data_IF_889273848679
#
_entry.id   IF_889273848679
#
_cell.length_a   1.000
_cell.length_b   1.000
_cell.length_c   1.000
_cell.angle_alpha   90.00
_cell.angle_beta   90.00
_cell.angle_gamma   90.00
#
_symmetry.space_group_name_H-M   'P 1'
#
loop_
_entity.id
_entity.type
_entity.pdbx_description
1 polymer ?
#
# COMPACT_ATOMS: atom_id res chain seq x y z
N UNK A 1 32.97 -17.40 -22.47
CA UNK A 1 32.44 -16.24 -21.95
C UNK A 1 30.50 -16.95 -22.13
N UNK A 2 29.73 -16.66 -21.05
CA UNK A 2 28.31 -17.37 -20.77
C UNK A 2 27.38 -15.78 -21.18
N UNK A 3 26.99 -15.60 -22.31
CA UNK A 3 25.72 -14.70 -22.88
C UNK A 3 24.76 -15.25 -21.55
N UNK A 4 24.23 -13.97 -20.93
CA UNK A 4 23.09 -14.73 -20.40
C UNK A 4 22.09 -13.82 -21.59
N UNK A 5 21.07 -15.12 -21.58
CA UNK A 5 19.80 -15.09 -22.56
C UNK A 5 19.34 -13.41 -21.98
N UNK A 6 18.70 -12.95 -23.08
CA UNK A 6 17.94 -11.83 -23.45
C UNK A 6 17.32 -11.51 -24.68
N UNK A 7 16.04 -10.70 -24.15
CA UNK A 7 15.47 -10.81 -25.59
C UNK A 7 15.94 -9.03 -26.14
N UNK A 8 16.12 -9.35 -27.20
CA UNK A 8 16.76 -7.99 -28.03
C UNK A 8 15.46 -6.87 -27.97
N UNK A 9 14.88 -5.75 -26.91
CA UNK A 9 14.32 -4.83 -27.51
C UNK A 9 14.37 -4.27 -28.37
N UNK A 10 12.97 -3.47 -28.97
CA UNK A 10 13.00 -2.68 -30.24
C UNK A 10 13.39 -2.04 -30.22
N UNK A 11 14.05 -1.81 -31.98
CA UNK A 11 14.35 0.14 -31.80
C UNK A 11 13.30 1.29 -31.82
N UNK A 12 11.83 1.12 -32.09
CA UNK A 12 11.34 1.52 -32.11
C UNK A 12 9.92 1.06 -31.18
N UNK A 13 9.20 1.74 -30.38
CA UNK A 13 7.92 1.06 -30.27
C UNK A 13 6.66 1.13 -30.68
N UNK A 14 5.58 0.15 -30.51
CA UNK A 14 4.64 -0.63 -30.80
C UNK A 14 3.77 0.73 -31.00
N UNK A 15 2.67 0.81 -32.08
CA UNK A 15 1.69 1.53 -32.39
C UNK A 15 0.81 1.57 -30.98
N UNK A 16 0.11 1.73 -30.31
CA UNK A 16 -0.77 2.19 -28.95
C UNK A 16 -1.96 1.96 -29.23
N UNK A 17 -2.37 1.03 -28.46
CA UNK A 17 -3.78 0.20 -28.89
C UNK A 17 -4.64 1.26 -28.58
N UNK A 18 -4.22 1.65 -27.33
CA UNK A 18 -5.10 2.48 -26.58
C UNK A 18 -5.29 3.97 -26.83
N UNK A 19 -4.75 4.11 -27.99
CA UNK A 19 -4.45 5.52 -28.55
C UNK A 19 -3.20 6.35 -28.07
N UNK A 20 -3.34 7.30 -28.52
CA UNK A 20 -2.21 8.39 -27.85
C UNK A 20 -1.94 8.89 -26.10
N UNK A 21 -1.02 8.45 -25.68
CA UNK A 21 -0.74 8.48 -24.13
C UNK A 21 -1.11 10.38 -24.10
N UNK A 22 -2.58 10.16 -22.82
CA UNK A 22 -2.36 11.37 -22.27
C UNK A 22 -2.54 12.14 -21.05
N UNK A 23 -2.41 10.60 -20.32
CA UNK A 23 -1.53 11.33 -18.78
C UNK A 23 -0.56 12.02 -18.89
N UNK A 24 -1.03 12.76 -17.61
CA UNK A 24 0.04 13.82 -16.94
C UNK A 24 1.05 13.54 -16.62
N UNK A 25 1.28 12.17 -16.11
CA UNK A 25 2.57 11.73 -15.59
C UNK A 25 2.72 10.50 -16.36
N UNK A 26 4.31 10.20 -16.57
CA UNK A 26 4.97 8.98 -17.57
C UNK A 26 6.10 8.91 -16.55
N UNK A 27 6.47 7.51 -16.70
CA UNK A 27 7.58 7.24 -15.47
C UNK A 27 8.71 6.77 -17.13
N UNK A 28 9.82 6.45 -15.82
CA UNK A 28 10.93 5.76 -16.73
C UNK A 28 10.85 4.96 -17.56
N UNK A 29 10.07 3.49 -17.55
CA UNK A 29 9.98 2.51 -18.08
C UNK A 29 9.15 3.31 -19.98
N UNK A 30 10.01 2.51 -21.09
CA UNK A 30 9.65 3.15 -22.04
C UNK A 30 7.91 2.36 -22.81
N UNK A 31 7.12 3.49 -22.96
CA UNK A 31 6.03 3.15 -23.77
C UNK A 31 6.04 2.02 -24.31
N UNK A 32 5.06 1.25 -25.06
CA UNK A 32 4.71 0.17 -25.81
C UNK A 32 6.09 -0.42 -26.51
N UNK A 33 7.46 -0.24 -26.06
CA UNK A 33 8.46 -1.33 -25.82
C UNK A 33 7.99 -2.77 -26.59
N UNK A 34 7.42 -3.51 -25.43
CA UNK A 34 7.10 -4.73 -25.48
C UNK A 34 6.05 -5.36 -25.90
N UNK A 35 5.00 -4.48 -26.02
CA UNK A 35 3.23 -4.53 -26.77
C UNK A 35 2.89 -3.60 -26.83
N UNK A 36 2.10 -3.62 -27.64
CA UNK A 36 1.27 -2.87 -28.29
C UNK A 36 -0.21 -2.55 -27.15
N UNK A 37 -0.44 -3.55 -26.25
CA UNK A 37 -1.40 -3.56 -25.50
C UNK A 37 -1.24 -2.67 -24.15
N UNK A 38 -0.05 -2.82 -23.72
CA UNK A 38 0.58 -2.48 -22.01
C UNK A 38 1.87 -1.27 -23.03
N UNK A 39 1.46 -0.25 -22.27
CA UNK A 39 2.28 0.51 -21.88
C UNK A 39 4.07 0.67 -21.59
N UNK A 40 2.93 0.34 -20.06
CA UNK A 40 4.56 0.18 -18.86
C UNK A 40 4.66 -1.09 -18.76
N UNK A 41 5.32 -1.91 -19.38
CA UNK A 41 5.10 -3.57 -19.32
C UNK A 41 5.58 -4.09 -17.41
N UNK A 42 6.60 -2.95 -17.34
CA UNK A 42 6.99 -4.01 -16.18
C UNK A 42 6.21 -3.36 -14.85
N UNK A 43 5.83 -2.20 -14.89
CA UNK A 43 5.29 -1.22 -13.90
C UNK A 43 3.57 -2.06 -13.74
N UNK A 44 3.22 -2.48 -15.08
CA UNK A 44 1.73 -2.98 -15.20
C UNK A 44 1.95 -4.11 -14.49
N UNK A 45 2.70 -4.90 -14.75
CA UNK A 45 3.02 -6.54 -14.13
C UNK A 45 3.32 -6.71 -12.41
N UNK A 46 4.62 -5.19 -12.18
CA UNK A 46 4.94 -5.65 -10.77
C UNK A 46 3.66 -5.59 -9.89
N UNK A 47 2.39 -4.68 -10.13
CA UNK A 47 1.32 -4.16 -9.37
C UNK A 47 0.52 -5.83 -8.96
N UNK A 48 0.66 -7.26 -9.30
CA UNK A 48 0.56 -8.18 -9.25
C UNK A 48 0.66 -8.60 -7.79
N UNK A 49 1.97 -7.52 -7.17
CA UNK A 49 2.81 -7.34 -5.87
C UNK A 49 1.20 -7.20 -4.88
N UNK A 50 0.70 -6.16 -5.32
CA UNK A 50 -0.29 -5.72 -4.42
C UNK A 50 -1.52 -7.17 -4.18
N UNK A 51 -1.82 -7.47 -4.92
CA UNK A 51 -2.55 -8.04 -5.08
C UNK A 51 -2.75 -9.65 -4.37
N UNK A 52 -1.00 -9.92 -4.28
CA UNK A 52 -1.02 -10.97 -3.46
C UNK A 52 -1.14 -10.68 -1.94
N UNK A 53 -0.53 -9.68 -1.92
CA UNK A 53 -0.68 -9.54 -0.19
C UNK A 53 -1.88 -8.69 0.14
N UNK A 54 -2.39 -8.31 -0.31
CA UNK A 54 -4.29 -8.61 -0.16
C UNK A 54 -4.87 -9.40 0.01
N UNK A 55 -4.54 -10.06 -0.78
CA UNK A 55 -4.91 -11.93 -0.86
C UNK A 55 -4.71 -12.63 0.68
N UNK A 56 -3.33 -12.28 1.10
CA UNK A 56 -2.18 -13.50 1.97
C UNK A 56 -3.26 -12.58 3.42
N UNK A 57 -3.74 -11.12 3.50
CA UNK A 57 -4.13 -10.25 4.61
C UNK A 57 -5.36 -11.04 4.79
N UNK A 58 -6.28 -11.17 3.85
CA UNK A 58 -8.05 -11.75 3.72
C UNK A 58 -7.70 -12.90 3.93
N UNK A 59 -6.70 -13.43 3.32
CA UNK A 59 -6.77 -15.44 3.51
C UNK A 59 -6.72 -15.32 5.37
N UNK A 60 -5.62 -14.58 6.16
CA UNK A 60 -5.76 -14.64 7.61
C UNK A 60 -6.46 -14.02 8.37
N UNK A 61 -7.51 -13.53 7.92
CA UNK A 61 -8.70 -12.99 8.25
C UNK A 61 -10.28 -13.99 8.04
N UNK A 62 -10.22 -15.27 7.14
CA UNK A 62 -10.99 -15.75 7.22
C UNK A 62 -11.81 -16.78 8.12
N UNK A 63 -11.33 -17.08 9.11
CA UNK A 63 -12.21 -17.44 10.48
C UNK A 63 -12.44 -16.28 11.52
N UNK A 64 -12.09 -14.97 10.99
CA UNK A 64 -12.73 -14.05 12.08
C UNK A 64 -14.18 -13.73 11.88
N UNK A 65 -15.02 -13.03 13.35
CA UNK A 65 -16.15 -12.84 13.25
C UNK A 65 -16.30 -11.27 12.67
N UNK A 66 -14.69 -10.83 13.18
CA UNK A 66 -14.66 -9.21 12.26
C UNK A 66 -14.04 -8.92 11.32
N UNK A 67 -13.93 -9.78 10.59
CA UNK A 67 -13.49 -10.08 9.12
C UNK A 67 -13.87 -8.93 8.10
N UNK A 68 -14.52 -8.33 7.91
CA UNK A 68 -15.39 -7.92 6.98
C UNK A 68 -14.46 -6.19 7.22
N UNK A 69 -14.52 -5.94 8.48
CA UNK A 69 -13.79 -4.65 8.93
C UNK A 69 -12.42 -4.38 8.63
N UNK A 70 -11.61 -5.62 9.34
CA UNK A 70 -10.62 -6.12 8.98
C UNK A 70 -9.93 -6.06 7.86
N UNK A 71 -10.91 -6.33 6.71
CA UNK A 71 -10.28 -6.96 5.25
C UNK A 71 -10.44 -5.32 4.71
N UNK A 72 -11.43 -4.27 5.02
CA UNK A 72 -11.45 -3.16 4.27
C UNK A 72 -9.82 -2.38 3.54
N UNK A 73 -8.65 -2.36 4.31
CA UNK A 73 -7.38 -2.41 4.25
C UNK A 73 -7.20 -2.79 3.05
N UNK A 74 -7.02 -3.84 3.30
CA UNK A 74 -6.36 -5.53 2.32
C UNK A 74 -7.07 -4.83 1.18
N UNK A 75 -8.89 -5.11 1.02
CA UNK A 75 -9.17 -4.79 -0.29
C UNK A 75 -9.22 -2.98 -0.99
N UNK A 76 -8.50 -2.53 0.04
CA UNK A 76 -7.60 -0.99 -0.74
C UNK A 76 -6.52 -1.19 -1.28
N UNK A 77 -5.65 -1.86 -0.69
CA UNK A 77 -4.70 -2.33 -1.32
C UNK A 77 -4.92 -3.21 -2.71
N UNK A 78 -5.75 -4.02 -2.68
CA UNK A 78 -5.79 -4.61 -4.37
C UNK A 78 -6.89 -3.56 -4.85
N UNK A 79 -7.70 -2.94 -4.57
CA UNK A 79 -7.96 -1.42 -5.58
C UNK A 79 -6.86 -0.63 -5.44
N UNK A 80 -5.50 -0.19 -5.19
CA UNK A 80 -4.39 0.19 -5.67
C UNK A 80 -3.84 -0.63 -6.74
N UNK A 81 -3.32 -2.04 -6.26
CA UNK A 81 -2.96 -2.54 -7.39
C UNK A 81 -3.37 -2.90 -8.60
N UNK A 82 -4.95 -2.68 -9.11
CA UNK A 82 -5.59 -3.01 -9.93
C UNK A 82 -5.52 -1.52 -10.71
N UNK A 83 -5.95 -0.36 -10.09
CA UNK A 83 -5.95 0.66 -10.43
C UNK A 83 -4.89 1.60 -11.29
N UNK A 84 -3.80 0.76 -10.23
CA UNK A 84 -2.07 1.21 -10.99
C UNK A 84 -2.22 -0.02 -12.48
N UNK A 85 -1.95 -1.10 -12.14
CA UNK A 85 -1.78 -1.96 -13.33
C UNK A 85 -2.63 -1.15 -14.69
N UNK A 86 -4.22 -0.94 -14.46
CA UNK A 86 -5.03 0.08 -15.88
C UNK A 86 -3.83 1.24 -16.28
N UNK A 87 -3.81 2.13 -15.31
CA UNK A 87 -2.85 3.63 -15.22
C UNK A 87 -1.82 2.98 -16.12
N UNK A 88 -0.45 2.19 -15.59
CA UNK A 88 0.75 1.76 -16.30
C UNK A 88 0.22 1.32 -17.44
N UNK A 89 -0.53 0.24 -18.10
CA UNK A 89 -1.29 -0.52 -19.17
C UNK A 89 -1.70 0.63 -20.24
N UNK A 90 -2.16 1.72 -19.92
CA UNK A 90 -3.03 2.09 -21.05
C UNK A 90 -2.75 4.13 -20.72
N UNK A 91 -1.83 4.18 -19.52
CA UNK A 91 -1.24 5.61 -19.78
C UNK A 91 -2.21 7.15 -20.18
N UNK A 92 -3.62 6.50 -19.34
CA UNK A 92 -4.85 7.56 -20.04
C UNK A 92 -5.08 8.50 -18.92
N UNK A 93 -5.69 9.92 -18.62
CA UNK A 93 -5.81 10.61 -17.25
C UNK A 93 -6.70 10.02 -16.67
N UNK A 94 -7.46 9.35 -17.23
CA UNK A 94 -9.28 8.60 -16.95
C UNK A 94 -8.37 7.66 -15.45
N UNK A 95 -7.33 6.71 -16.23
CA UNK A 95 -6.82 5.45 -15.33
C UNK A 95 -5.78 6.11 -14.65
N UNK A 96 -5.10 7.40 -14.58
CA UNK A 96 -4.18 7.85 -13.31
C UNK A 96 -4.92 8.54 -12.53
N UNK A 97 -6.43 9.44 -12.85
CA UNK A 97 -6.85 9.73 -11.81
C UNK A 97 -7.42 8.16 -10.66
N UNK A 98 -7.74 7.30 -11.46
CA UNK A 98 -7.94 5.83 -11.02
C UNK A 98 -6.76 5.30 -10.06
N UNK A 99 -5.78 5.51 -10.34
CA UNK A 99 -4.77 5.10 -9.84
C UNK A 99 -4.53 6.04 -8.23
N UNK A 100 -4.39 7.48 -8.45
CA UNK A 100 -4.42 8.82 -7.56
C UNK A 100 -5.25 8.75 -6.90
N UNK A 101 -6.50 8.55 -6.79
CA UNK A 101 -8.07 8.14 -6.25
C UNK A 101 -7.44 6.77 -5.63
N UNK A 102 -7.33 5.54 -5.67
CA UNK A 102 -7.46 4.24 -4.94
C UNK A 102 -6.10 4.68 -3.69
N UNK A 103 -5.03 4.90 -4.16
CA UNK A 103 -3.84 5.57 -3.43
C UNK A 103 -4.48 6.50 -2.06
N UNK A 104 -5.28 7.53 -2.10
CA UNK A 104 -5.99 8.30 -1.07
C UNK A 104 -6.99 7.72 -0.51
N UNK A 105 -7.84 6.72 -0.93
CA UNK A 105 -8.98 6.35 -0.63
C UNK A 105 -8.12 5.04 0.44
N UNK A 106 -7.43 4.33 -0.20
CA UNK A 106 -6.91 3.12 0.78
C UNK A 106 -6.16 3.83 2.40
N UNK A 107 -5.23 4.80 1.89
CA UNK A 107 -4.16 5.45 3.20
C UNK A 107 -5.67 6.13 4.10
N UNK A 108 -6.92 6.57 3.37
CA UNK A 108 -7.32 7.29 4.27
C UNK A 108 -8.34 6.45 5.33
N UNK A 109 -8.36 4.88 5.10
CA UNK A 109 -9.26 3.73 5.21
C UNK A 109 -8.60 3.51 6.48
N UNK A 110 -6.67 3.53 6.43
CA UNK A 110 -5.68 3.25 7.64
C UNK A 110 -5.78 4.33 8.69
N UNK A 111 -5.82 5.55 8.04
CA UNK A 111 -5.49 6.84 8.88
C UNK A 111 -6.70 6.63 9.86
N UNK A 112 -8.17 6.38 9.00
CA UNK A 112 -9.20 6.69 10.11
C UNK A 112 -9.39 5.20 11.16
N UNK A 113 -8.90 4.13 10.69
CA UNK A 113 -8.65 2.69 11.46
C UNK A 113 -7.60 3.35 12.97
N UNK A 114 -6.53 4.08 12.44
CA UNK A 114 -5.37 4.11 13.36
C UNK A 114 -6.00 5.77 14.23
N UNK A 115 -6.86 6.73 13.73
CA UNK A 115 -7.27 7.86 14.59
C UNK A 115 -8.76 7.16 15.62
N UNK A 116 -9.08 5.88 15.12
CA UNK A 116 -10.58 5.89 15.83
C UNK A 116 -10.07 4.88 16.48
N UNK A 117 -8.76 4.42 17.21
CA UNK A 117 -8.43 3.00 17.61
C UNK A 117 -9.02 3.93 19.33
N UNK A 118 -9.74 2.98 19.93
CA UNK A 118 -10.15 2.67 22.03
C UNK A 118 -11.27 4.29 21.67
N UNK A 119 -11.84 4.90 20.81
CA UNK A 119 -12.87 5.84 20.42
C UNK A 119 -14.04 5.35 20.67
N UNK A 120 -14.65 5.50 20.90
CA UNK A 120 -16.24 5.52 21.04
C UNK A 120 -16.75 5.42 19.68
N UNK A 121 -17.88 4.28 20.03
CA UNK A 121 -18.28 4.37 18.13
C UNK A 121 -18.78 5.56 16.84
N UNK A 122 -19.70 6.46 18.48
CA UNK A 122 -19.98 7.81 17.76
C UNK A 122 -18.72 8.77 17.30
N UNK A 123 -17.43 8.66 17.83
CA UNK A 123 -16.69 9.27 17.46
C UNK A 123 -16.05 8.45 15.68
N UNK A 124 -15.99 7.49 16.24
CA UNK A 124 -15.53 6.60 14.72
C UNK A 124 -16.09 6.99 14.25
N UNK A 125 -18.09 6.65 14.09
CA UNK A 125 -18.61 7.07 12.56
C UNK A 125 -19.07 8.58 12.23
N UNK A 126 -18.90 9.66 13.24
CA UNK A 126 -18.79 11.03 12.87
C UNK A 126 -17.22 10.95 11.87
N UNK A 127 -16.19 10.87 12.60
CA UNK A 127 -15.00 11.19 11.90
C UNK A 127 -14.68 10.30 10.47
N UNK A 128 -15.41 9.08 10.08
CA UNK A 128 -15.74 8.40 8.96
C UNK A 128 -16.17 9.05 8.28
N UNK A 129 -17.64 9.81 8.81
CA UNK A 129 -18.36 10.13 7.54
C UNK A 129 -17.64 11.85 7.12
N UNK A 130 -17.30 12.48 7.68
CA UNK A 130 -16.40 13.50 7.60
C UNK A 130 -15.54 13.49 6.83
N UNK A 131 -14.30 12.51 7.06
CA UNK A 131 -13.24 11.93 5.67
C UNK A 131 -14.03 11.54 4.62
N UNK A 132 -14.85 10.89 4.54
CA UNK A 132 -15.64 10.20 3.47
C UNK A 132 -15.83 11.47 2.77
N UNK A 133 -16.81 12.36 3.20
CA UNK A 133 -16.97 13.76 2.28
C UNK A 133 -16.08 14.77 1.98
N UNK A 134 -14.89 14.38 2.77
CA UNK A 134 -13.85 15.46 2.39
C UNK A 134 -13.19 14.43 1.46
N UNK A 135 -12.93 13.30 1.01
CA UNK A 135 -12.45 12.41 0.15
C UNK A 135 -13.01 12.81 -1.61
N UNK A 136 -14.17 12.67 -0.88
CA UNK A 136 -15.19 12.77 -2.57
C UNK A 136 -15.03 14.34 -2.56
N UNK A 137 -15.19 15.35 -2.22
CA UNK A 137 -14.90 16.47 -2.48
C UNK A 137 -13.88 16.70 -3.06
N UNK A 138 -12.68 16.28 -2.85
CA UNK A 138 -11.19 16.41 -2.92
C UNK A 138 -11.09 15.58 -4.35
N UNK A 139 -11.54 14.23 -4.65
CA UNK A 139 -11.69 13.40 -5.82
C UNK A 139 -12.43 14.10 -6.66
N UNK A 140 -13.41 14.76 -6.76
CA UNK A 140 -14.11 15.22 -7.78
C UNK A 140 -13.69 16.50 -8.26
N UNK A 141 -12.73 17.55 -7.15
CA UNK A 141 -12.02 18.47 -7.50
C UNK A 141 -11.01 18.30 -8.10
N UNK A 142 -10.08 17.41 -7.67
CA UNK A 142 -8.72 16.19 -8.73
C UNK A 142 -9.15 16.05 -9.94
N UNK A 143 -10.39 15.14 -9.76
CA UNK A 143 -10.81 14.85 -11.81
C UNK A 143 -11.23 15.81 -12.48
N UNK A 144 -12.32 17.40 -12.09
CA UNK A 144 -12.94 18.44 -12.72
C UNK A 144 -11.36 19.08 -13.15
N UNK A 145 -10.99 19.43 -12.14
CA UNK A 145 -8.84 20.34 -12.28
C UNK A 145 -8.03 19.67 -13.06
N UNK A 146 -7.88 18.49 -13.23
CA UNK A 146 -7.05 17.36 -13.80
C UNK A 146 -5.43 17.92 -13.46
N UNK A 147 -5.97 18.06 -12.06
CA UNK A 147 -4.50 18.84 -10.87
C UNK A 147 -3.84 18.03 -10.49
N UNK A 148 -2.21 17.48 -10.89
CA UNK A 148 -1.30 16.44 -10.33
C UNK A 148 -1.17 16.59 -9.28
N UNK A 149 -0.62 17.91 -8.10
CA UNK A 149 0.32 18.12 -7.36
C UNK A 149 -0.42 17.80 -6.01
N UNK A 150 -1.53 18.36 -5.88
CA UNK A 150 -2.41 18.18 -4.58
C UNK A 150 -2.76 16.89 -3.82
N UNK A 151 -3.02 15.51 -4.83
CA UNK A 151 -2.73 14.30 -4.65
C UNK A 151 -1.24 13.88 -4.16
N UNK A 152 -0.30 14.15 -4.62
CA UNK A 152 1.06 13.70 -3.31
C UNK A 152 0.93 14.36 -2.36
N UNK A 153 1.12 15.60 -2.28
CA UNK A 153 0.81 16.30 -0.80
C UNK A 153 -0.13 16.08 0.18
N UNK A 154 -1.27 15.25 -0.04
CA UNK A 154 -2.61 15.05 0.43
C UNK A 154 -1.96 13.30 1.03
N UNK A 155 -1.44 12.95 0.33
CA UNK A 155 -1.14 11.43 -0.01
C UNK A 155 0.17 11.82 1.08
N UNK A 156 0.82 12.54 1.24
CA UNK A 156 1.90 12.59 1.92
C UNK A 156 1.54 13.19 3.43
N UNK A 157 0.97 13.77 3.75
CA UNK A 157 0.24 14.38 4.62
C UNK A 157 -0.73 13.24 5.82
N UNK A 158 -1.32 12.31 5.17
CA UNK A 158 -2.23 11.29 5.71
C UNK A 158 -1.14 10.16 5.73
N UNK A 159 -0.46 9.91 4.74
CA UNK A 159 0.90 8.71 5.78
C UNK A 159 1.62 9.43 6.54
N UNK A 160 1.81 10.82 7.14
CA UNK A 160 2.56 10.89 7.88
C UNK A 160 1.94 10.99 9.00
N UNK A 161 0.51 11.41 9.11
CA UNK A 161 -0.54 11.09 10.01
C UNK A 161 -0.56 9.61 10.33
N UNK A 162 -1.01 9.06 9.76
CA UNK A 162 -0.64 7.51 9.93
C UNK A 162 0.07 6.85 10.80
N UNK A 163 1.48 7.42 10.45
CA UNK A 163 2.87 6.93 10.91
C UNK A 163 3.00 7.57 12.43
N UNK A 164 2.40 8.69 12.70
CA UNK A 164 2.92 9.54 13.96
C UNK A 164 1.66 8.67 14.75
N UNK A 165 0.60 8.83 14.92
CA UNK A 165 -0.57 7.87 15.26
C UNK A 165 -0.29 6.49 15.28
N UNK A 166 0.24 5.95 14.68
CA UNK A 166 0.51 4.49 14.90
C UNK A 166 1.94 4.17 15.79
N UNK A 167 2.65 5.14 15.79
CA UNK A 167 3.76 5.28 16.92
C UNK A 167 3.19 5.79 18.28
N UNK A 168 2.32 6.78 18.34
CA UNK A 168 2.05 6.55 19.69
C UNK A 168 1.43 5.74 20.36
N UNK A 169 0.39 4.75 19.18
CA UNK A 169 -0.41 3.83 19.82
C UNK A 169 0.79 2.73 20.27
N UNK A 170 1.92 2.34 19.68
CA UNK A 170 2.88 1.67 19.99
C UNK A 170 3.61 1.59 20.66
N UNK A 171 4.01 2.77 21.94
CA UNK A 171 4.52 3.59 22.40
C UNK A 171 3.28 3.28 24.17
N UNK A 172 1.97 3.13 23.47
CA UNK A 172 1.42 2.82 24.36
C UNK A 172 0.93 1.63 25.02
N UNK A 173 1.28 0.93 24.17
CA UNK A 173 0.48 -0.72 24.00
C UNK A 173 1.70 -1.75 24.06
N UNK A 174 2.88 -1.19 23.59
CA UNK A 174 4.16 -2.45 23.73
C UNK A 174 5.07 -1.89 25.16
N UNK A 175 5.46 -2.87 25.28
CA UNK A 175 6.19 -2.73 26.66
C UNK A 175 7.81 -2.63 25.92
N UNK A 176 8.06 -3.89 25.04
CA UNK A 176 9.76 -3.82 24.34
C UNK A 176 9.92 -3.13 22.94
N UNK A 177 10.62 -1.70 23.23
CA UNK A 177 10.79 -0.83 22.20
C UNK A 177 11.76 -1.22 21.10
N UNK A 178 12.06 -2.46 21.00
CA UNK A 178 12.98 -3.08 19.51
C UNK A 178 11.70 -3.45 18.69
N UNK A 179 10.57 -3.12 18.69
CA UNK A 179 9.91 -2.73 17.42
C UNK A 179 9.61 -1.96 16.90
N UNK A 180 11.28 -1.90 16.00
CA UNK A 180 11.47 -0.75 14.68
C UNK A 180 10.11 -0.63 14.00
N UNK A 181 10.21 0.86 13.62
CA UNK A 181 9.30 1.38 12.19
C UNK A 181 9.76 0.89 11.44
N UNK A 182 9.00 -0.10 10.21
CA UNK A 182 9.15 -0.78 8.85
C UNK A 182 9.78 0.59 8.13
N UNK A 183 10.92 -0.02 7.93
CA UNK A 183 11.79 0.86 6.87
C UNK A 183 11.71 0.96 5.56
N UNK A 184 10.26 0.65 5.34
CA UNK A 184 9.64 1.36 3.74
C UNK A 184 9.67 2.47 3.91
N UNK A 185 9.78 3.01 4.64
CA UNK A 185 9.22 4.75 5.02
C UNK A 185 10.69 5.26 3.95
N UNK A 186 11.97 4.72 3.77
CA UNK A 186 13.28 5.45 3.73
C UNK A 186 13.49 5.21 2.24
N UNK A 187 13.15 4.11 1.48
CA UNK A 187 14.08 3.72 0.03
C UNK A 187 13.00 3.81 -0.93
N UNK A 188 12.77 4.65 -1.27
CA UNK A 188 12.20 5.43 -2.91
C UNK A 188 13.21 5.09 -4.10
N UNK A 189 12.90 4.04 -4.83
CA UNK A 189 13.30 4.10 -6.29
C UNK A 189 12.41 3.28 -7.07
N UNK A 190 11.85 3.69 -8.18
CA UNK A 190 10.16 3.65 -9.10
C UNK A 190 9.61 2.25 -9.07
N UNK A 191 10.42 1.22 -9.99
CA UNK A 191 10.17 -0.50 -9.46
C UNK A 191 10.23 -0.75 -7.83
N UNK A 192 11.00 -0.55 -7.51
CA UNK A 192 11.40 -1.42 -6.06
C UNK A 192 9.99 -0.88 -5.43
N UNK A 193 9.46 0.67 -5.57
CA UNK A 193 8.87 1.04 -4.61
C UNK A 193 7.32 0.33 -4.83
N UNK A 194 7.00 -0.27 -5.73
CA UNK A 194 5.20 -1.00 -5.86
C UNK A 194 5.74 -2.11 -5.20
N UNK A 195 6.90 -3.05 -5.26
CA UNK A 195 7.32 -3.82 -4.25
C UNK A 195 7.71 -3.78 -2.98
N UNK A 196 8.19 -2.91 -2.96
CA UNK A 196 8.47 -2.59 -1.12
C UNK A 196 7.51 -1.45 -0.33
N UNK A 197 6.51 -0.90 -1.22
CA UNK A 197 5.84 -0.16 -0.16
C UNK A 197 4.26 -1.48 -0.74
N UNK A 198 4.52 -2.38 -1.49
CA UNK A 198 3.24 -3.21 -1.47
C UNK A 198 4.08 -4.48 -0.31
N UNK A 199 5.03 -4.57 0.10
CA UNK A 199 5.48 -5.34 1.00
C UNK A 199 5.27 -4.23 2.48
N UNK A 200 5.23 -2.76 2.17
CA UNK A 200 5.61 -2.31 3.45
C UNK A 200 4.30 -1.86 4.15
N UNK A 201 3.32 -1.53 3.03
CA UNK A 201 1.76 -1.32 3.30
C UNK A 201 0.99 -2.58 3.79
N UNK A 202 1.83 -3.47 3.13
CA UNK A 202 1.26 -5.08 4.08
C UNK A 202 1.62 -5.58 5.55
N UNK A 203 2.95 -5.21 5.80
CA UNK A 203 3.67 -5.00 6.45
C UNK A 203 2.72 -4.04 8.05
N UNK A 204 2.84 -2.96 7.55
CA UNK A 204 1.87 -1.97 8.05
C UNK A 204 0.76 -2.22 8.72
N UNK A 205 -0.05 -2.50 7.72
CA UNK A 205 -1.44 -3.04 8.06
C UNK A 205 -1.59 -4.01 8.63
N UNK A 206 -0.89 -5.25 8.71
CA UNK A 206 -0.42 -5.94 9.71
C UNK A 206 0.24 -5.97 10.98
N UNK A 207 0.92 -4.64 11.40
CA UNK A 207 1.05 -4.60 12.53
C UNK A 207 0.27 -3.75 13.37
N UNK A 208 -0.52 -2.87 12.11
CA UNK A 208 -2.00 -1.89 12.56
C UNK A 208 -3.18 -2.78 13.36
N UNK A 209 -2.81 -3.56 12.41
CA UNK A 209 -3.59 -5.14 13.05
C UNK A 209 -3.55 -5.51 13.74
N UNK A 210 -2.77 -6.08 14.29
CA UNK A 210 -2.07 -6.43 15.46
C UNK A 210 -2.08 -5.58 17.22
N UNK A 211 -1.86 -4.41 16.56
CA UNK A 211 -1.99 -3.30 17.76
C UNK A 211 -2.96 -2.75 18.06
N UNK A 212 -3.74 -3.09 17.29
CA UNK A 212 -5.09 -2.96 17.44
C UNK A 212 -6.52 -4.17 17.82
N UNK A 213 -5.76 -5.37 18.30
CA UNK A 213 -6.20 -6.51 18.50
C UNK A 213 -6.42 -6.75 20.03
N UNK A 214 -7.09 -7.45 20.54
CA UNK A 214 -7.07 -7.90 22.39
C UNK A 214 -5.95 -8.71 22.46
N UNK A 215 -4.89 -9.53 21.30
CA UNK A 215 -3.67 -10.11 21.21
C UNK A 215 -2.73 -9.01 21.15
N UNK A 216 -2.91 -7.91 21.17
CA UNK A 216 -1.62 -6.95 21.44
C UNK A 216 -0.79 -7.00 22.83
N UNK A 217 0.52 -7.52 22.64
CA UNK A 217 1.36 -8.25 23.64
C UNK A 217 1.85 -9.19 23.91
N UNK A 218 1.18 -10.29 23.26
CA UNK A 218 1.80 -11.56 23.12
C UNK A 218 2.16 -11.99 22.03
N UNK A 219 2.97 -13.37 22.00
CA UNK A 219 4.18 -13.32 21.14
C UNK A 219 3.68 -13.41 19.92
N UNK A 220 4.49 -12.61 19.02
CA UNK A 220 4.13 -12.84 17.18
C UNK A 220 4.02 -13.94 16.67
N UNK A 221 3.41 -14.91 16.70
CA UNK A 221 3.85 -16.06 15.62
C UNK A 221 4.65 -16.29 14.72
N UNK A 222 4.93 -17.06 14.05
CA UNK A 222 6.22 -17.13 13.08
C UNK A 222 6.03 -16.67 11.36
N UNK A 223 4.38 -16.58 11.49
CA UNK A 223 3.38 -16.34 10.35
C UNK A 223 3.27 -14.68 10.18
N UNK A 224 3.79 -14.12 11.14
CA UNK A 224 2.73 -12.79 11.07
C UNK A 224 2.83 -11.06 10.33
N UNK A 225 3.76 -11.42 9.24
CA UNK A 225 4.02 -10.81 7.90
C UNK A 225 4.98 -11.23 7.10
N UNK A 226 4.69 -12.10 6.31
CA UNK A 226 6.08 -12.41 5.34
C UNK A 226 6.07 -11.04 3.96
N UNK A 227 7.34 -10.38 3.84
CA UNK A 227 8.75 -11.16 4.13
C UNK A 227 9.53 -10.14 5.42
N UNK A 228 8.73 -9.75 6.03
CA UNK A 228 8.94 -9.44 7.43
C UNK A 228 9.59 -10.60 8.98
N UNK A 229 10.57 -11.17 8.54
CA UNK A 229 11.05 -12.63 9.50
C UNK A 229 10.92 -11.94 10.97
N UNK A 230 10.54 -12.76 11.53
CA UNK A 230 10.17 -12.69 13.39
C UNK A 230 11.39 -12.26 13.95
N UNK A 231 12.87 -11.74 13.31
CA UNK A 231 13.73 -11.69 13.60
C UNK A 231 14.06 -10.92 15.19
N UNK A 232 12.75 -10.50 16.14
CA UNK A 232 12.71 -10.66 16.82
C UNK A 232 12.19 -12.15 18.07
N UNK A 233 12.33 -12.85 17.25
CA UNK A 233 12.56 -14.44 17.87
C UNK A 233 13.57 -14.83 18.15
N UNK A 234 14.51 -14.18 17.82
CA UNK A 234 16.23 -15.40 18.14
C UNK A 234 16.81 -14.38 19.74
N UNK A 235 16.87 -13.31 19.53
CA UNK A 235 16.96 -12.47 20.69
C UNK A 235 16.39 -12.99 22.11
N UNK A 236 15.21 -13.47 22.21
CA UNK A 236 14.26 -14.16 23.66
C UNK A 236 14.83 -15.86 23.60
N UNK A 237 15.20 -16.46 22.36
CA UNK A 237 16.06 -17.60 23.02
C UNK A 237 17.34 -17.53 23.95
N UNK A 238 17.84 -17.11 23.07
CA UNK A 238 19.60 -16.78 23.66
C UNK A 238 19.28 -16.30 25.09
N UNK A 239 18.65 -15.42 25.53
CA UNK A 239 18.12 -15.04 26.78
C UNK A 239 18.22 -16.01 27.90
N UNK A 240 17.58 -17.09 27.66
CA UNK A 240 16.47 -18.07 28.21
C UNK A 240 17.66 -19.25 28.59
N UNK A 241 18.69 -19.22 27.76
CA UNK A 241 19.64 -20.40 27.54
C UNK A 241 20.90 -19.72 28.46
N UNK A 242 21.09 -18.33 28.88
CA UNK A 242 22.43 -17.61 29.55
C UNK A 242 21.80 -17.23 30.77
N UNK A 243 20.77 -17.65 31.55
CA UNK A 243 20.12 -17.48 32.99
C UNK A 243 19.96 -18.95 33.47
#
# INVERSE_FOLDING_TARGET
>A
MFSIPSIPYRDEPHAPYWGPINSQTNFCEEDHIITQYIAEFINTLTNVTYLYYAYKGIQANSNRHDAILRNLPYLGLAGVGILSALFHATCKDWTQWGDDTSMLIATSTVLHRVFTYDKSLKYTVVSGSSLFIFMVAFIAWHCITDETLMHPVLFGIEIAFVGIQTRSIINLRVADRSVGMPWSFVLELHGWWHILTGIGAYIFIALVEYLTSEEAGQALGQSFAWPGKANVLETIDERKKSA
#
